data_IF_754687162946
#
_entry.id   IF_754687162946
#
_cell.length_a   1.000
_cell.length_b   1.000
_cell.length_c   1.000
_cell.angle_alpha   90.00
_cell.angle_beta   90.00
_cell.angle_gamma   90.00
#
_symmetry.space_group_name_H-M   'P 1'
#
loop_
_entity.id
_entity.type
_entity.pdbx_description
1 polymer ?
#
# COMPACT_ATOMS: atom_id res chain seq x y z
N UNK A 1 -27.91 11.68 16.02
CA UNK A 1 -26.57 11.61 15.93
C UNK A 1 -26.18 10.34 15.89
N UNK A 2 -26.34 9.71 17.27
CA UNK A 2 -25.11 8.42 17.39
C UNK A 2 -25.16 7.78 16.61
N UNK A 3 -26.39 7.10 15.60
CA UNK A 3 -26.56 6.51 14.20
C UNK A 3 -25.94 6.47 13.10
N UNK A 4 -25.49 7.93 12.89
CA UNK A 4 -25.13 8.73 11.95
C UNK A 4 -23.58 8.13 12.01
N UNK A 5 -23.07 8.84 12.85
CA UNK A 5 -21.67 8.59 13.08
C UNK A 5 -21.50 6.36 13.26
N UNK A 6 -22.10 6.26 13.93
CA UNK A 6 -22.02 4.49 13.31
C UNK A 6 -21.70 3.87 11.32
N UNK A 7 -22.73 4.52 11.32
CA UNK A 7 -23.04 4.27 9.31
C UNK A 7 -21.73 5.11 8.95
N UNK A 8 -21.16 6.45 9.50
CA UNK A 8 -19.60 7.06 8.81
C UNK A 8 -19.00 5.64 9.05
N UNK A 9 -18.45 5.12 10.64
CA UNK A 9 -17.62 4.57 11.00
C UNK A 9 -17.91 3.17 10.23
N UNK A 10 -18.93 2.83 9.83
CA UNK A 10 -18.91 1.24 8.93
C UNK A 10 -18.52 1.70 7.82
N UNK A 11 -18.40 2.80 6.88
CA UNK A 11 -18.04 3.17 5.47
C UNK A 11 -16.53 3.34 5.53
N UNK A 12 -16.38 3.64 6.60
CA UNK A 12 -14.81 3.87 6.73
C UNK A 12 -13.95 2.96 6.98
N UNK A 13 -14.64 1.49 7.88
CA UNK A 13 -13.94 0.52 8.13
C UNK A 13 -14.39 0.02 6.64
N UNK A 14 -14.99 -0.12 5.57
CA UNK A 14 -15.49 -0.85 4.40
C UNK A 14 -14.53 -0.43 3.32
N UNK A 15 -14.18 0.86 3.66
CA UNK A 15 -13.15 1.67 2.28
C UNK A 15 -11.52 1.10 2.78
N UNK A 16 -11.45 0.66 4.29
CA UNK A 16 -10.24 0.51 4.86
C UNK A 16 -9.88 -0.92 4.23
N UNK A 17 -10.75 -1.74 4.04
CA UNK A 17 -10.57 -3.13 3.58
C UNK A 17 -10.77 -3.27 2.14
N UNK A 18 -10.38 -2.28 1.14
CA UNK A 18 -10.34 -2.69 -0.28
C UNK A 18 -9.33 -1.80 -0.74
N UNK A 19 -8.60 -2.65 -1.40
CA UNK A 19 -6.92 -2.04 -1.50
C UNK A 19 -7.67 -0.57 -3.24
N UNK A 20 -7.90 -0.18 -3.57
CA UNK A 20 -8.96 1.20 -3.97
C UNK A 20 -9.08 2.01 -2.93
N UNK A 21 -9.34 2.14 -1.88
CA UNK A 21 -9.75 2.85 -1.17
C UNK A 21 -8.74 3.37 0.24
N UNK A 22 -8.29 1.99 0.55
CA UNK A 22 -7.38 1.70 2.01
C UNK A 22 -6.18 2.58 1.45
N UNK A 23 -5.81 3.19 2.68
CA UNK A 23 -5.21 4.10 3.08
C UNK A 23 -3.91 3.49 4.24
N UNK A 24 -2.25 3.80 3.80
CA UNK A 24 -1.36 3.73 5.37
C UNK A 24 -1.17 2.97 5.47
N UNK A 25 -1.58 2.67 6.49
CA UNK A 25 -1.25 1.08 7.62
C UNK A 25 -2.33 0.37 6.94
N UNK A 26 -3.64 0.10 6.87
CA UNK A 26 -4.54 -0.80 5.96
C UNK A 26 -4.56 -1.19 4.86
N UNK A 27 -3.48 -0.32 3.73
CA UNK A 27 -2.88 -0.62 2.78
C UNK A 27 -1.99 -1.55 2.60
N UNK A 28 -0.80 -1.13 3.95
CA UNK A 28 0.00 -2.17 3.89
C UNK A 28 -0.08 -3.41 4.39
N UNK A 29 -0.97 -3.57 5.00
CA UNK A 29 -1.73 -4.78 5.70
C UNK A 29 -2.34 -6.05 4.22
N UNK A 30 -3.16 -4.99 3.47
CA UNK A 30 -3.79 -5.69 2.35
C UNK A 30 -2.68 -5.87 1.24
N UNK A 31 -1.34 -5.23 1.17
CA UNK A 31 -0.27 -5.41 0.58
C UNK A 31 0.60 -6.27 1.11
N UNK A 32 0.60 -6.69 1.89
CA UNK A 32 1.32 -7.95 2.76
C UNK A 32 0.39 -9.31 2.30
N UNK A 33 -0.85 -9.12 2.57
CA UNK A 33 -1.51 -10.36 2.00
C UNK A 33 -0.77 -11.03 0.49
N UNK A 34 -0.54 -10.34 -0.09
CA UNK A 34 -0.33 -10.13 -1.57
C UNK A 34 1.81 -10.21 -1.65
N UNK A 35 2.18 -10.42 -0.34
CA UNK A 35 3.71 -10.40 0.03
C UNK A 35 4.33 -8.90 -0.88
N UNK A 36 3.42 -7.88 -1.30
CA UNK A 36 4.01 -6.57 -1.46
C UNK A 36 4.27 -5.91 -0.34
N UNK A 37 5.66 -5.41 -0.27
CA UNK A 37 6.26 -4.13 0.92
C UNK A 37 6.12 -2.80 0.12
N UNK A 38 6.01 -1.71 1.10
CA UNK A 38 6.19 -0.40 0.79
C UNK A 38 7.59 -0.44 0.87
N UNK A 39 8.01 0.80 -0.20
CA UNK A 39 9.41 0.78 -0.30
C UNK A 39 9.77 1.68 0.11
N UNK A 40 11.35 1.91 0.85
CA UNK A 40 11.99 2.83 0.99
C UNK A 40 12.36 3.91 -0.38
N UNK A 41 12.01 4.47 -0.63
CA UNK A 41 12.28 5.67 -1.83
C UNK A 41 13.84 6.95 -0.90
N UNK A 42 13.68 6.62 -0.34
CA UNK A 42 14.71 7.46 0.41
C UNK A 42 15.26 6.93 1.64
N UNK A 43 16.27 6.42 2.19
CA UNK A 43 16.65 6.06 3.27
C UNK A 43 16.44 7.13 4.32
N UNK A 44 16.55 6.89 5.81
CA UNK A 44 16.76 7.83 7.09
C UNK A 44 18.03 8.32 6.92
N UNK A 45 18.52 9.60 7.56
CA UNK A 45 19.40 10.06 7.71
C UNK A 45 19.37 10.51 8.93
N UNK A 46 20.63 9.65 9.97
CA UNK A 46 20.13 9.91 10.93
C UNK A 46 21.42 11.03 11.89
N UNK A 47 22.08 10.86 11.19
CA UNK A 47 23.57 11.83 11.01
C UNK A 47 23.11 13.35 10.50
N UNK A 48 22.10 13.64 9.93
CA UNK A 48 22.02 15.65 9.56
C UNK A 48 21.75 15.38 10.90
N UNK A 49 21.25 17.13 10.94
CA UNK A 49 21.29 17.73 11.85
C UNK A 49 19.85 19.06 11.39
N UNK A 50 18.61 19.06 11.70
CA UNK A 50 18.20 17.90 12.44
C UNK A 50 17.96 16.35 11.55
N UNK A 51 17.81 15.02 12.61
CA UNK A 51 17.50 14.13 11.50
C UNK A 51 16.50 14.03 10.33
N UNK A 52 16.41 13.40 9.54
CA UNK A 52 15.76 13.31 8.25
C UNK A 52 15.43 12.15 7.91
N UNK A 53 14.19 11.81 8.28
CA UNK A 53 13.13 10.90 8.04
C UNK A 53 13.25 9.84 6.61
N UNK A 54 13.22 9.08 6.94
CA UNK A 54 13.12 8.20 5.68
C UNK A 54 11.74 8.20 4.85
N UNK A 55 12.14 9.03 3.14
CA UNK A 55 11.02 9.03 2.44
C UNK A 55 10.18 7.62 1.98
N UNK A 56 9.07 7.19 2.33
CA UNK A 56 8.19 6.22 1.99
C UNK A 56 7.79 6.12 0.65
N UNK A 57 7.14 5.11 -0.30
CA UNK A 57 6.59 5.22 -1.15
C UNK A 57 5.20 5.18 -0.84
N UNK A 58 4.37 6.13 -1.85
CA UNK A 58 3.54 6.32 -1.73
C UNK A 58 1.92 5.53 -1.93
N UNK A 59 0.72 5.82 -1.18
CA UNK A 59 -0.22 5.02 -1.10
C UNK A 59 -0.98 4.91 -2.68
N UNK A 60 -0.82 5.72 -3.55
CA UNK A 60 -1.02 5.53 -4.68
C UNK A 60 -0.03 4.14 -5.46
N UNK A 61 1.29 4.60 -5.45
CA UNK A 61 2.19 3.80 -5.71
C UNK A 61 1.79 2.69 -5.80
N UNK A 62 2.01 2.00 -4.17
CA UNK A 62 1.76 1.03 -3.81
C UNK A 62 0.48 -0.11 -4.06
N UNK A 63 -0.68 1.17 -3.94
CA UNK A 63 -1.79 0.45 -4.30
C UNK A 63 -2.13 0.23 -5.98
N UNK A 64 -1.09 0.64 -7.00
CA UNK A 64 -0.77 -0.14 -8.64
C UNK A 64 -0.15 -1.24 -8.02
N UNK A 65 0.86 -1.48 -7.34
CA UNK A 65 1.68 -2.38 -7.54
C UNK A 65 1.24 -3.62 -6.97
N UNK A 66 0.18 -3.65 -5.91
CA UNK A 66 -0.56 -4.67 -5.57
C UNK A 66 -1.71 -5.46 -6.32
N UNK A 67 -2.35 -4.78 -7.10
CA UNK A 67 -2.57 -5.93 -8.42
C UNK A 67 -1.37 -6.39 -9.44
N UNK A 68 -0.73 -5.56 -9.51
CA UNK A 68 0.33 -6.08 -10.31
C UNK A 68 1.26 -7.73 -10.00
N UNK A 69 0.93 -7.59 -8.45
CA UNK A 69 1.78 -9.02 -7.77
C UNK A 69 1.31 -9.93 -8.29
N UNK A 70 -0.32 -10.22 -8.56
CA UNK A 70 -0.92 -11.01 -8.76
C UNK A 70 -0.55 -11.82 -10.82
N UNK A 71 -0.26 -10.82 -11.38
CA UNK A 71 0.40 -10.87 -12.45
C UNK A 71 2.14 -11.12 -12.32
N UNK A 72 2.48 -10.74 -11.74
CA UNK A 72 4.10 -11.68 -11.07
C UNK A 72 4.13 -13.02 -10.89
N UNK A 73 3.04 -13.11 -10.41
CA UNK A 73 3.18 -14.80 -9.66
C UNK A 73 2.18 -16.01 -10.94
N UNK A 74 2.38 -15.26 -12.25
CA UNK A 74 2.29 -16.35 -13.49
C UNK A 74 3.72 -16.86 -13.81
N UNK A 75 4.00 -18.22 -13.87
CA UNK A 75 4.74 -18.39 -13.93
C UNK A 75 4.80 -19.00 -15.51
N UNK A 76 3.97 -18.41 -16.15
CA UNK A 76 3.79 -18.86 -17.69
C UNK A 76 3.71 -17.47 -18.86
N UNK A 77 4.60 -16.76 -18.23
CA UNK A 77 4.59 -15.39 -19.04
C UNK A 77 3.96 -14.91 -19.82
N UNK A 78 2.87 -14.43 -19.14
CA UNK A 78 2.13 -12.58 -19.36
C UNK A 78 3.43 -11.55 -20.22
N UNK A 79 3.23 -10.97 -20.47
CA UNK A 79 4.37 -9.12 -20.67
C UNK A 79 4.33 -8.55 -19.38
N UNK A 80 3.41 -8.83 -18.84
CA UNK A 80 3.37 -7.80 -16.98
C UNK A 80 4.10 -8.42 -16.06
N UNK A 81 4.73 -9.68 -16.39
CA UNK A 81 5.32 -10.16 -15.37
C UNK A 81 6.71 -10.08 -15.69
N UNK A 82 7.11 -9.12 -16.97
CA UNK A 82 8.64 -8.58 -16.78
C UNK A 82 8.66 -7.09 -16.42
N UNK A 83 7.62 -6.22 -16.05
CA UNK A 83 7.58 -5.02 -15.42
C UNK A 83 7.84 -5.08 -13.92
N UNK A 84 7.37 -6.29 -13.10
CA UNK A 84 7.20 -6.67 -11.55
C UNK A 84 8.54 -7.32 -10.77
N UNK A 85 9.40 -7.36 -11.94
CA UNK A 85 10.88 -7.68 -11.66
C UNK A 85 12.14 -6.48 -11.97
#
# INVERSE_FOLDING_TARGET
YRELLLRQRINEAAQAVMVAYAMGGDLDQLAANYNVKRLTVTPADNDAVPPVAAVMESDEALRLRVPAAFEGLSVAGPTAAYEFH
#
